data_IF_677130696660
#
_entry.id   IF_677130696660
#
_cell.length_a   1.000
_cell.length_b   1.000
_cell.length_c   1.000
_cell.angle_alpha   90.00
_cell.angle_beta   90.00
_cell.angle_gamma   90.00
#
_symmetry.space_group_name_H-M   'P 1'
#
loop_
_entity.id
_entity.type
_entity.pdbx_description
1 polymer ?
#
# COMPACT_ATOMS: atom_id res chain seq x y z
N UNK A 1 -9.52 2.02 24.05
CA UNK A 1 -8.33 3.28 24.69
C UNK A 1 -6.97 2.88 23.97
N UNK A 2 -6.67 3.45 22.84
CA UNK A 2 -5.55 3.20 22.39
C UNK A 2 -4.63 4.09 23.23
N UNK A 3 -3.45 3.55 23.32
CA UNK A 3 -2.32 4.33 23.91
C UNK A 3 -1.99 5.60 23.35
N UNK A 4 -1.68 6.67 23.15
CA UNK A 4 -1.49 7.61 22.75
C UNK A 4 0.33 7.65 21.84
N UNK A 5 0.27 7.69 20.90
CA UNK A 5 1.78 6.73 20.10
C UNK A 5 2.97 7.90 20.69
N UNK A 6 3.97 6.83 20.74
CA UNK A 6 5.04 7.45 21.29
C UNK A 6 5.79 8.26 20.20
N UNK A 7 6.96 9.11 20.68
CA UNK A 7 7.34 9.86 19.79
C UNK A 7 8.52 9.36 18.75
N UNK A 8 8.68 8.00 19.21
CA UNK A 8 9.53 7.37 18.16
C UNK A 8 8.45 6.86 16.77
N UNK A 9 6.50 6.15 17.63
CA UNK A 9 6.16 5.90 16.27
C UNK A 9 5.96 7.08 15.59
N UNK A 10 5.76 8.28 16.13
CA UNK A 10 5.73 9.65 14.82
C UNK A 10 6.84 10.02 14.14
N UNK A 11 7.84 9.55 14.77
CA UNK A 11 9.42 9.99 14.10
C UNK A 11 9.62 9.05 13.00
N UNK A 12 9.15 7.02 13.40
CA UNK A 12 8.34 6.55 12.06
C UNK A 12 7.86 7.08 10.78
N UNK A 13 6.64 7.25 10.98
CA UNK A 13 5.65 7.98 10.35
C UNK A 13 6.32 8.73 9.35
N UNK A 14 7.16 9.63 9.90
CA UNK A 14 7.66 10.86 8.79
C UNK A 14 8.65 10.36 8.20
N UNK A 15 9.92 9.65 8.89
CA UNK A 15 10.52 8.96 7.79
C UNK A 15 9.96 8.27 6.33
N UNK A 16 8.80 7.51 7.14
CA UNK A 16 7.78 6.79 5.82
C UNK A 16 7.41 7.83 4.70
N UNK A 17 6.73 8.58 5.55
CA UNK A 17 5.70 9.63 5.04
C UNK A 17 6.66 10.40 3.69
N UNK A 18 7.89 11.26 4.39
CA UNK A 18 9.08 11.45 3.28
C UNK A 18 9.59 10.73 2.48
N UNK A 19 9.78 9.59 2.81
CA UNK A 19 10.28 8.72 1.40
C UNK A 19 9.23 8.41 0.80
N UNK A 20 8.22 8.15 0.72
CA UNK A 20 6.87 7.66 -0.46
C UNK A 20 6.46 9.20 -0.83
N UNK A 21 6.69 9.97 -0.54
CA UNK A 21 6.32 11.46 -1.20
C UNK A 21 7.26 11.80 -1.67
N UNK A 22 8.73 12.29 -1.83
CA UNK A 22 10.19 12.04 -2.65
C UNK A 22 9.45 11.16 -3.86
N UNK A 23 8.89 10.21 -3.59
CA UNK A 23 8.80 9.34 -4.94
C UNK A 23 7.44 9.28 -5.58
N UNK A 24 6.70 10.56 -5.29
CA UNK A 24 5.58 11.12 -5.65
C UNK A 24 4.15 10.26 -5.35
N UNK A 25 4.36 9.51 -4.12
CA UNK A 25 3.33 9.00 -3.57
C UNK A 25 1.90 10.32 -2.73
N UNK A 26 0.88 10.36 -2.38
CA UNK A 26 0.09 11.28 -1.37
C UNK A 26 -0.17 10.13 -0.30
N UNK A 27 -0.55 11.02 0.43
CA UNK A 27 -1.15 10.48 1.78
C UNK A 27 -2.96 10.48 1.31
N UNK A 28 -3.25 9.34 2.40
CA UNK A 28 -4.56 9.13 1.88
C UNK A 28 -5.63 9.92 2.72
N UNK A 29 -6.03 10.61 2.74
CA UNK A 29 -7.02 11.49 3.78
C UNK A 29 -6.18 12.74 3.84
N UNK A 30 -7.16 13.28 5.48
CA UNK A 30 -6.95 14.83 6.08
C UNK A 30 -6.49 15.15 6.80
N UNK A 31 -5.57 13.53 7.71
CA UNK A 31 -4.85 14.38 9.18
C UNK A 31 -3.29 14.26 8.64
N UNK A 32 -2.12 15.09 9.11
CA UNK A 32 -1.14 15.34 8.53
C UNK A 32 -0.27 14.25 9.63
N UNK A 33 0.76 14.17 9.08
CA UNK A 33 1.62 12.43 9.62
C UNK A 33 2.21 13.78 10.80
N UNK A 34 2.22 12.53 12.17
CA UNK A 34 2.70 13.29 13.20
C UNK A 34 1.31 13.90 14.38
N UNK A 35 -0.11 13.81 13.54
CA UNK A 35 -0.37 14.40 14.76
C UNK A 35 -2.23 13.05 15.52
N UNK A 36 -2.00 11.73 14.40
CA UNK A 36 -2.40 10.80 15.22
C UNK A 36 -1.58 9.68 14.39
N UNK A 37 -0.91 8.76 15.18
CA UNK A 37 -0.32 7.62 14.57
C UNK A 37 -1.07 6.33 13.56
N UNK A 38 -0.64 6.29 12.68
CA UNK A 38 -1.84 5.97 11.57
C UNK A 38 -1.75 4.38 11.38
N UNK A 39 -1.34 3.17 12.36
CA UNK A 39 -1.54 1.90 12.54
C UNK A 39 -3.31 2.13 13.25
N UNK A 40 -3.60 2.81 14.43
CA UNK A 40 -4.94 3.04 14.49
C UNK A 40 -6.08 3.54 13.66
N UNK A 41 -5.48 3.92 12.20
CA UNK A 41 -6.70 4.26 11.26
C UNK A 41 -6.11 3.37 10.35
N UNK A 42 -7.60 2.83 10.01
CA UNK A 42 -7.59 1.72 8.56
C UNK A 42 -7.32 2.49 7.62
N UNK A 43 -8.03 3.69 7.66
CA UNK A 43 -7.77 4.50 6.51
C UNK A 43 -6.63 5.35 6.27
N UNK A 44 -5.60 5.77 7.01
CA UNK A 44 -4.61 6.23 7.04
C UNK A 44 -3.21 5.13 6.42
N UNK A 45 -3.14 5.44 4.99
CA UNK A 45 -1.80 5.28 4.63
C UNK A 45 -1.74 6.23 2.97
N UNK A 46 -0.71 5.45 2.75
CA UNK A 46 -0.16 6.15 1.57
C UNK A 46 -0.77 5.58 -0.10
N UNK A 47 -1.36 6.55 -1.11
CA UNK A 47 -1.58 5.69 -2.87
C UNK A 47 -0.46 6.33 -3.48
N UNK A 48 -0.30 5.48 -4.37
CA UNK A 48 0.59 5.91 -5.50
C UNK A 48 -0.50 6.56 -6.55
N UNK A 49 -0.41 7.76 -6.81
CA UNK A 49 -1.70 7.89 -7.65
C UNK A 49 -1.30 7.43 -8.81
N UNK A 50 -0.22 7.67 -9.59
CA UNK A 50 -0.45 7.32 -10.98
C UNK A 50 -0.30 5.57 -11.27
N UNK A 51 -0.53 4.63 -10.60
CA UNK A 51 -1.54 3.35 -10.74
C UNK A 51 -2.58 3.73 -11.41
N UNK A 52 -2.22 2.69 -12.62
CA UNK A 52 -3.22 2.62 -13.64
C UNK A 52 -3.30 3.87 -14.82
N UNK A 53 -2.08 3.97 -14.68
CA UNK A 53 -1.63 5.62 -15.80
C UNK A 53 -2.55 6.46 -14.65
N UNK A 54 -2.43 6.72 -13.53
CA UNK A 54 -3.48 8.04 -13.15
C UNK A 54 -4.92 8.12 -13.17
N UNK A 55 -5.60 6.94 -13.49
CA UNK A 55 -6.91 6.74 -13.76
C UNK A 55 -7.50 6.89 -12.96
N UNK A 56 -8.75 7.78 -12.88
CA UNK A 56 -9.35 7.05 -11.43
C UNK A 56 -10.39 6.08 -11.74
N UNK A 57 -10.33 5.52 -10.95
CA UNK A 57 -11.68 4.46 -10.89
C UNK A 57 -12.63 4.11 -9.83
N UNK A 58 -13.86 4.18 -9.80
CA UNK A 58 -14.74 3.76 -8.61
C UNK A 58 -14.43 3.02 -7.59
N UNK A 59 -14.13 3.72 -6.49
CA UNK A 59 -14.24 2.13 -5.39
C UNK A 59 -15.62 1.75 -5.02
N UNK A 60 -15.63 -0.18 -5.59
CA UNK A 60 -16.59 -0.69 -5.53
C UNK A 60 -16.40 -1.71 -4.47
N UNK A 61 -16.00 -1.43 -3.25
CA UNK A 61 -16.05 -2.63 -2.17
C UNK A 61 -14.56 -3.40 -2.17
N UNK A 62 -14.59 -4.69 -2.19
CA UNK A 62 -12.97 -5.71 -2.57
C UNK A 62 -13.32 -5.89 -3.59
N UNK A 63 -14.25 -5.34 -4.64
CA UNK A 63 -14.14 -5.59 -5.98
C UNK A 63 -13.20 -4.89 -6.84
N UNK A 64 -12.86 -3.73 -6.51
CA UNK A 64 -12.25 -2.52 -7.25
C UNK A 64 -10.93 -3.15 -6.62
N UNK A 65 -9.90 -3.27 -8.10
CA UNK A 65 -8.62 -3.81 -8.30
C UNK A 65 -7.67 -2.43 -7.40
N UNK A 66 -6.78 -3.26 -6.55
CA UNK A 66 -6.18 -2.39 -5.47
C UNK A 66 -5.09 -1.08 -5.99
N UNK A 67 -5.09 0.07 -5.95
CA UNK A 67 -3.92 0.50 -6.14
C UNK A 67 -3.19 0.49 -5.41
N UNK A 68 -1.74 0.94 -5.90
CA UNK A 68 -0.51 0.46 -5.16
C UNK A 68 -0.68 1.52 -4.50
N UNK A 69 -0.56 1.07 -2.73
CA UNK A 69 -0.46 1.30 -1.73
C UNK A 69 0.26 1.10 0.16
N UNK A 70 0.35 1.85 0.20
CA UNK A 70 1.03 1.37 2.14
C UNK A 70 0.43 2.14 3.51
N UNK A 71 0.73 1.57 4.38
CA UNK A 71 0.00 2.07 5.42
C UNK A 71 0.63 1.03 6.74
N UNK A 72 0.97 1.59 7.70
CA UNK A 72 1.07 0.83 9.09
C UNK A 72 -0.30 -0.12 9.62
N UNK A 73 -0.33 -1.11 10.02
CA UNK A 73 -1.14 -2.52 10.68
C UNK A 73 -0.63 -3.38 11.35
N UNK A 74 -1.04 -4.27 11.58
CA UNK A 74 -0.36 -5.49 12.78
C UNK A 74 -0.82 -7.07 12.59
N UNK A 75 0.62 -7.02 11.94
CA UNK A 75 1.13 -8.64 11.37
C UNK A 75 -0.26 -9.74 12.42
N UNK A 76 -0.04 -10.98 11.50
CA UNK A 76 -0.29 -12.42 12.30
C UNK A 76 -0.46 -12.64 13.78
N UNK A 77 0.98 -12.33 14.33
CA UNK A 77 1.42 -12.06 15.57
C UNK A 77 0.91 -11.39 16.63
N UNK A 78 0.61 -10.23 15.80
CA UNK A 78 -0.34 -8.56 16.65
C UNK A 78 0.96 -7.80 16.68
N UNK A 79 1.70 -8.36 16.28
CA UNK A 79 3.23 -7.02 16.17
C UNK A 79 3.26 -6.20 14.77
N UNK A 80 3.40 -4.70 15.62
CA UNK A 80 3.20 -3.56 13.97
C UNK A 80 4.44 -4.09 13.31
N UNK A 81 3.67 -3.80 12.08
CA UNK A 81 4.33 -4.02 10.70
C UNK A 81 4.33 -2.99 9.50
N UNK A 82 5.05 -2.25 8.79
CA UNK A 82 4.58 -1.67 7.63
C UNK A 82 4.57 -3.01 6.34
N UNK A 83 3.54 -1.92 5.95
CA UNK A 83 2.75 -2.72 4.72
C UNK A 83 2.71 -2.08 3.62
N UNK A 84 3.28 -2.71 2.15
CA UNK A 84 3.07 -2.82 0.84
C UNK A 84 1.78 -3.36 -0.08
N UNK A 85 1.34 -2.69 -0.46
CA UNK A 85 -0.23 -3.88 -1.58
C UNK A 85 0.32 -3.44 -2.68
N UNK A 86 1.00 -4.59 -3.62
CA UNK A 86 1.29 -4.33 -4.99
C UNK A 86 -0.21 -3.67 -5.61
N UNK A 87 -0.18 -3.14 -7.04
CA UNK A 87 -1.36 -2.62 -7.67
C UNK A 87 -1.76 -3.69 -8.61
N UNK A 88 -3.54 -4.51 -8.51
CA UNK A 88 -3.56 -5.54 -8.97
C UNK A 88 -5.19 -5.67 -8.35
N UNK A 89 -5.36 -7.17 -8.50
CA UNK A 89 -6.64 -8.10 -8.11
C UNK A 89 -6.11 -8.72 -6.35
N UNK A 90 -6.52 -8.63 -5.60
CA UNK A 90 -6.01 -8.78 -4.04
C UNK A 90 -6.67 -10.12 -3.87
N UNK A 91 -5.40 -10.96 -3.41
CA UNK A 91 -6.23 -12.58 -2.86
C UNK A 91 -6.59 -13.11 -3.50
N UNK A 92 -5.97 -13.80 -4.80
CA UNK A 92 -6.38 -14.54 -5.63
C UNK A 92 -7.76 -14.49 -6.28
N UNK A 93 -8.32 -13.26 -6.25
CA UNK A 93 -9.32 -12.38 -7.40
C UNK A 93 -8.69 -12.66 -8.81
N UNK A 94 -7.46 -12.93 -8.72
CA UNK A 94 -6.99 -12.47 -10.80
C UNK A 94 -6.34 -13.95 -11.34
N UNK A 95 -6.05 -13.93 -12.07
CA UNK A 95 -5.25 -14.44 -12.84
C UNK A 95 -3.70 -14.77 -12.30
N UNK A 96 -2.79 -15.70 -12.36
CA UNK A 96 -1.34 -15.28 -11.93
C UNK A 96 -0.79 -14.21 -11.95
N UNK A 97 -0.90 -13.48 -12.93
CA UNK A 97 0.28 -11.53 -13.37
C UNK A 97 -0.75 -10.88 -13.17
N UNK A 98 -2.20 -10.87 -12.31
CA UNK A 98 -3.14 -9.63 -12.19
C UNK A 98 -3.28 -9.95 -10.75
N UNK A 99 -3.12 -11.54 -10.24
CA UNK A 99 -3.11 -11.48 -8.41
C UNK A 99 -1.93 -10.45 -7.43
N UNK A 100 -2.07 -10.08 -6.66
CA UNK A 100 -1.58 -9.30 -6.02
C UNK A 100 -1.68 -9.84 -4.25
N UNK A 101 -0.47 -9.88 -4.03
CA UNK A 101 -0.71 -10.25 -1.98
C UNK A 101 0.54 -8.81 -1.36
N UNK A 102 -0.59 -8.61 -0.59
CA UNK A 102 0.19 -7.89 0.50
C UNK A 102 1.56 -8.29 0.99
N UNK A 103 2.75 -7.24 0.97
CA UNK A 103 3.80 -7.86 1.57
C UNK A 103 4.25 -6.46 3.27
N UNK A 104 4.30 -7.71 4.10
CA UNK A 104 4.65 -6.88 5.41
C UNK A 104 5.68 -7.05 5.59
N UNK A 105 6.28 -5.45 6.17
CA UNK A 105 8.12 -5.65 6.57
C UNK A 105 7.83 -5.25 7.77
N UNK A 106 8.16 -6.27 8.87
CA UNK A 106 8.46 -6.06 10.21
C UNK A 106 9.35 -5.22 10.28
N UNK A 107 9.51 -4.20 11.37
CA UNK A 107 10.22 -3.28 12.03
C UNK A 107 11.74 -3.69 12.54
N UNK A 108 12.40 -2.90 12.28
CA UNK A 108 13.99 -3.55 12.57
C UNK A 108 14.22 -3.66 13.92
N UNK A 109 15.34 -4.09 14.56
CA UNK A 109 15.70 -3.65 15.86
C UNK A 109 15.34 -2.73 16.24
N UNK A 110 15.79 -1.34 15.97
CA UNK A 110 15.67 0.03 16.28
C UNK A 110 14.41 0.54 16.55
N UNK A 111 13.74 -0.49 15.91
CA UNK A 111 11.87 -0.24 15.70
C UNK A 111 11.57 0.77 14.55
N UNK A 112 12.03 0.71 13.63
CA UNK A 112 12.37 1.63 12.09
C UNK A 112 11.93 0.57 11.10
N UNK A 113 11.20 0.88 9.97
CA UNK A 113 10.80 0.61 8.62
C UNK A 113 12.37 0.41 7.81
N UNK A 114 12.80 -0.73 7.15
CA UNK A 114 13.43 -0.99 6.27
C UNK A 114 13.71 -0.32 4.90
N UNK A 115 13.52 0.83 5.16
CA UNK A 115 13.35 1.71 3.50
C UNK A 115 14.15 1.71 2.61
N UNK A 116 15.45 1.29 2.76
CA UNK A 116 16.43 1.12 2.06
C UNK A 116 16.04 -0.59 1.56
N UNK A 117 15.63 -1.52 2.20
CA UNK A 117 15.13 -2.74 1.69
C UNK A 117 13.81 -3.08 0.59
N UNK A 118 12.61 -1.42 1.12
CA UNK A 118 11.75 -1.97 0.27
C UNK A 118 11.80 -0.96 -1.04
N UNK A 119 13.12 0.20 -1.06
CA UNK A 119 12.97 0.64 -2.46
C UNK A 119 13.53 -0.15 -3.53
N UNK A 120 13.94 -1.17 -3.60
CA UNK A 120 14.31 -1.88 -4.86
C UNK A 120 13.30 -2.30 -5.42
N UNK A 121 12.03 -2.62 -4.64
CA UNK A 121 11.01 -3.17 -4.24
C UNK A 121 9.58 -2.21 -5.41
N UNK A 122 9.95 -0.71 -4.68
CA UNK A 122 8.96 0.00 -5.26
C UNK A 122 9.42 0.23 -6.82
N UNK A 123 10.92 0.58 -6.78
CA UNK A 123 11.14 0.31 -8.09
C UNK A 123 10.82 -0.14 -9.35
N UNK A 124 10.44 -1.48 -8.86
CA UNK A 124 9.74 -2.72 -9.77
C UNK A 124 8.47 -2.02 -9.54
N UNK A 125 7.83 -2.15 -9.07
CA UNK A 125 5.92 -2.06 -8.52
C UNK A 125 5.48 -0.64 -9.22
N UNK A 126 5.79 0.23 -9.01
CA UNK A 126 5.57 1.75 -9.45
C UNK A 126 5.19 1.82 -10.86
N UNK A 127 6.42 1.13 -11.73
CA UNK A 127 6.12 1.39 -13.22
C UNK A 127 5.47 0.38 -13.67
N UNK A 128 4.94 -1.18 -13.05
CA UNK A 128 4.45 -2.05 -13.42
C UNK A 128 2.85 -1.34 -12.87
N UNK A 129 2.42 -0.64 -11.51
CA UNK A 129 1.31 0.11 -11.30
C UNK A 129 1.09 0.70 -12.28
N UNK A 130 1.45 1.61 -12.85
CA UNK A 130 1.28 2.80 -13.81
C UNK A 130 1.01 2.11 -15.24
N UNK A 131 1.46 1.10 -15.60
CA UNK A 131 1.05 0.00 -16.36
C UNK A 131 -0.35 -0.59 -16.66
N UNK A 132 -0.17 -1.08 -15.64
CA UNK A 132 -1.26 -1.51 -15.37
C UNK A 132 -3.03 -1.18 -15.85
N UNK A 133 -3.86 -2.30 -17.01
CA UNK A 133 -5.30 -1.29 -17.00
C UNK A 133 -6.31 -1.96 -16.64
N UNK A 134 -6.95 -1.09 -15.46
CA UNK A 134 -7.79 -1.42 -14.57
C UNK A 134 -9.14 -1.96 -15.15
N UNK A 135 -9.79 -1.84 -16.60
CA UNK A 135 -10.31 -2.72 -17.77
C UNK A 135 -9.82 -3.95 -17.56
N UNK A 136 -8.96 -4.32 -17.45
CA UNK A 136 -8.25 -5.66 -17.90
C UNK A 136 -8.31 -6.13 -16.49
N UNK A 137 -7.97 -5.87 -15.03
CA UNK A 137 -7.75 -6.27 -14.05
C UNK A 137 -9.45 -6.60 -13.80
N UNK A 138 -10.54 -5.50 -13.75
CA UNK A 138 -11.93 -6.22 -13.98
C UNK A 138 -12.30 -7.25 -14.34
N UNK A 139 -12.33 -7.41 -15.64
CA UNK A 139 -12.07 -8.54 -16.67
C UNK A 139 -11.51 -9.67 -16.43
N UNK A 140 -10.99 -9.57 -15.97
CA UNK A 140 -9.94 -10.72 -14.81
C UNK A 140 -10.25 -11.61 -14.17
N UNK A 141 -11.15 -10.19 -13.32
CA UNK A 141 -11.73 -11.06 -11.94
C UNK A 141 -12.98 -11.50 -12.31
N UNK A 142 -13.97 -11.38 -13.22
CA UNK A 142 -15.28 -11.30 -13.52
C UNK A 142 -15.63 -12.02 -14.23
N UNK A 143 -14.51 -12.65 -15.70
CA UNK A 143 -14.82 -13.10 -16.78
C UNK A 143 -13.94 -14.06 -17.01
N UNK A 144 -12.81 -14.63 -15.71
CA UNK A 144 -11.76 -15.39 -15.98
C UNK A 144 -10.22 -14.74 -16.36
N UNK A 145 -9.64 -15.99 -16.56
CA UNK A 145 -8.18 -15.44 -16.35
C UNK A 145 -7.94 -14.74 -18.29
N UNK A 146 -6.75 -13.69 -18.01
CA UNK A 146 -6.73 -13.45 -19.38
C UNK A 146 -6.44 -14.09 -20.27
N UNK A 147 -6.65 -14.60 -21.49
CA UNK A 147 -6.26 -15.03 -22.74
C UNK A 147 -5.32 -14.55 -22.98
N UNK A 148 -4.03 -16.04 -22.78
CA UNK A 148 -2.86 -15.74 -23.14
C UNK A 148 -2.66 -15.20 -25.12
#
# INVERSE_FOLDING_TARGET
MTTPPTDQALERQLRVHEFLTARGWTLDGAREPGETWFANDPRAGWRYPASYGGTKINDVGDTTPVRLQAYFTFGEDGKEVFTVVPAGNLQGSGCAEHDTTERFFPFTADGTVDLAGIAPLLESWEPRAQALDPRALIECRYFGPCKE
#
